data_IF_456869594640
#
_entry.id   IF_456869594640
#
_cell.length_a   1.000
_cell.length_b   1.000
_cell.length_c   1.000
_cell.angle_alpha   90.00
_cell.angle_beta   90.00
_cell.angle_gamma   90.00
#
_symmetry.space_group_name_H-M   'P 1'
#
loop_
_entity.id
_entity.type
_entity.pdbx_description
1 polymer ?
#
# COMPACT_ATOMS: atom_id res chain seq x y z
N UNK A 1 -16.48 0.00 12.32
CA UNK A 1 -18.28 -0.59 12.10
C UNK A 1 -18.95 -1.55 13.68
N UNK A 2 -18.37 -2.36 14.21
CA UNK A 2 -19.27 -3.19 14.88
C UNK A 2 -19.48 -2.31 15.97
N UNK A 3 -18.81 -1.59 16.44
CA UNK A 3 -19.09 -0.37 17.96
C UNK A 3 -19.92 0.75 17.31
N UNK A 4 -20.21 1.02 16.16
CA UNK A 4 -21.26 2.18 15.39
C UNK A 4 -22.35 1.36 15.53
N UNK A 5 -22.33 0.25 14.85
CA UNK A 5 -23.38 -0.25 14.86
C UNK A 5 -24.47 -0.87 16.13
N UNK A 6 -23.68 -1.18 17.45
CA UNK A 6 -24.03 -1.08 19.00
C UNK A 6 -24.42 -0.03 19.07
N UNK A 7 -23.94 1.38 18.78
CA UNK A 7 -24.29 2.66 19.27
C UNK A 7 -24.24 3.53 18.08
N UNK A 8 -25.55 4.05 17.64
CA UNK A 8 -25.92 4.88 15.95
C UNK A 8 -25.48 6.54 16.74
N UNK A 9 -25.18 6.64 18.11
CA UNK A 9 -24.74 7.94 18.08
C UNK A 9 -23.01 7.88 18.33
N UNK A 10 -22.61 7.11 18.29
CA UNK A 10 -21.38 7.17 18.34
C UNK A 10 -20.83 7.50 16.45
N UNK A 11 -19.53 8.68 16.70
CA UNK A 11 -19.24 9.16 15.72
C UNK A 11 -18.51 7.94 15.32
N UNK A 12 -17.64 7.86 14.43
CA UNK A 12 -16.80 7.25 13.42
C UNK A 12 -15.19 7.38 13.80
N UNK A 13 -15.03 8.97 14.29
CA UNK A 13 -13.74 8.85 15.12
C UNK A 13 -13.71 8.44 16.37
N UNK A 14 -14.68 8.40 17.56
CA UNK A 14 -14.72 7.97 18.81
C UNK A 14 -15.04 6.50 18.41
N UNK A 15 -15.16 5.97 17.55
CA UNK A 15 -15.13 4.58 17.44
C UNK A 15 -13.90 3.80 17.41
N UNK A 16 -12.84 4.96 16.04
CA UNK A 16 -11.89 4.47 16.11
C UNK A 16 -10.94 4.69 17.01
N UNK A 17 -11.42 6.01 17.85
CA UNK A 17 -10.73 5.94 19.28
C UNK A 17 -10.82 4.71 20.40
N UNK A 18 -12.09 4.71 20.90
CA UNK A 18 -12.16 3.25 21.50
C UNK A 18 -11.87 2.42 21.30
N UNK A 19 -11.58 1.98 19.50
CA UNK A 19 -10.97 0.70 19.46
C UNK A 19 -9.43 0.72 19.66
N UNK A 20 -8.79 1.64 19.37
CA UNK A 20 -7.34 1.90 19.67
C UNK A 20 -6.68 1.90 20.88
N UNK A 21 -7.61 2.26 22.25
CA UNK A 21 -7.47 2.45 23.31
C UNK A 21 -7.55 1.08 24.28
N UNK A 22 -8.47 0.25 23.53
CA UNK A 22 -8.92 -1.04 23.86
C UNK A 22 -7.23 -2.22 23.28
N UNK A 23 -6.91 -2.04 22.12
CA UNK A 23 -5.90 -2.44 21.93
C UNK A 23 -4.65 -2.40 21.90
N UNK A 24 -4.60 -1.07 22.27
CA UNK A 24 -2.85 -0.14 21.90
C UNK A 24 -2.82 0.44 23.37
N UNK A 25 -3.69 0.89 24.35
CA UNK A 25 -3.90 1.32 25.55
C UNK A 25 -4.00 3.17 25.28
N UNK A 26 -4.02 3.75 26.48
CA UNK A 26 -4.75 5.27 26.41
C UNK A 26 -3.53 6.22 26.00
N UNK A 27 -2.24 5.28 26.40
CA UNK A 27 -0.93 6.07 25.81
C UNK A 27 -0.35 6.52 25.10
N UNK A 28 -1.26 5.54 24.13
CA UNK A 28 -0.87 6.43 22.71
C UNK A 28 -2.28 5.63 21.17
N UNK A 29 -3.13 5.66 22.05
CA UNK A 29 -4.30 5.38 21.22
C UNK A 29 -5.04 6.33 20.28
N UNK A 30 -4.34 8.19 20.14
CA UNK A 30 -4.32 8.89 19.64
C UNK A 30 -3.65 9.00 18.73
N UNK A 31 -2.19 8.59 18.73
CA UNK A 31 -0.96 8.42 17.86
C UNK A 31 -1.43 7.41 16.54
N UNK A 32 -2.18 6.11 17.10
CA UNK A 32 -2.42 5.03 16.39
C UNK A 32 -3.95 5.74 15.69
N UNK A 33 -5.02 6.41 15.88
CA UNK A 33 -6.18 6.98 15.18
C UNK A 33 -5.32 7.63 13.86
N UNK A 34 -4.35 8.94 14.46
CA UNK A 34 -3.50 9.46 13.49
C UNK A 34 -2.80 8.99 12.42
N UNK A 35 -2.25 7.34 12.51
CA UNK A 35 -1.33 6.80 11.82
C UNK A 35 -2.21 6.18 10.94
N UNK A 36 -3.71 5.93 11.31
CA UNK A 36 -5.08 4.93 10.42
C UNK A 36 -4.95 6.38 9.82
N UNK A 37 -5.71 7.09 9.96
CA UNK A 37 -6.22 8.42 9.03
C UNK A 37 -4.61 8.80 8.29
N UNK A 38 -3.85 8.34 8.28
CA UNK A 38 -2.29 8.69 7.41
C UNK A 38 -2.09 7.85 6.27
N UNK A 39 -2.27 6.42 7.27
CA UNK A 39 -2.83 4.93 6.04
C UNK A 39 -3.88 5.45 4.54
N UNK A 40 -5.41 5.75 5.38
CA UNK A 40 -6.28 5.92 4.34
C UNK A 40 -5.82 7.02 3.69
N UNK A 41 -5.57 8.51 3.93
CA UNK A 41 -5.16 9.31 3.19
C UNK A 41 -4.28 8.79 1.94
N UNK A 42 -3.32 7.90 2.25
CA UNK A 42 -2.34 7.10 1.15
C UNK A 42 -3.13 6.45 0.76
N UNK A 43 -3.81 5.63 0.94
CA UNK A 43 -4.25 4.30 0.36
C UNK A 43 -5.88 4.93 -0.34
N UNK A 44 -6.47 6.72 -0.63
CA UNK A 44 -7.25 7.31 -1.30
C UNK A 44 -6.48 7.52 -2.61
N UNK A 45 -5.42 7.59 -2.86
CA UNK A 45 -4.86 7.71 -3.96
C UNK A 45 -4.30 6.54 -4.60
N UNK A 46 -4.63 5.27 -4.14
CA UNK A 46 -5.13 4.12 -4.99
C UNK A 46 -5.80 4.11 -6.39
N UNK A 47 -4.47 3.97 -7.60
CA UNK A 47 -5.53 3.59 -8.56
C UNK A 47 -6.08 2.36 -9.10
N UNK A 48 -7.65 3.00 -8.63
CA UNK A 48 -8.24 1.54 -8.40
C UNK A 48 -8.53 1.22 -9.99
N UNK A 49 -8.71 0.01 -10.99
CA UNK A 49 -9.44 -0.20 -11.54
C UNK A 49 -9.36 -1.57 -11.79
N UNK A 50 -10.05 -2.50 -12.14
CA UNK A 50 -10.50 -3.89 -12.64
C UNK A 50 -9.50 -4.87 -12.68
N UNK A 51 -9.04 -4.38 -13.93
CA UNK A 51 -7.63 -4.94 -14.48
C UNK A 51 -6.09 -4.63 -13.62
N UNK A 52 -6.32 -3.40 -12.84
CA UNK A 52 -5.44 -3.43 -11.96
C UNK A 52 -5.15 -4.11 -10.47
N UNK A 53 -6.85 -4.15 -9.97
CA UNK A 53 -7.14 -5.38 -8.76
C UNK A 53 -6.95 -6.57 -9.23
N UNK A 54 -7.13 -7.28 -10.59
CA UNK A 54 -7.12 -8.81 -10.68
C UNK A 54 -6.19 -9.35 -11.33
N UNK A 55 -5.24 -8.79 -12.26
CA UNK A 55 -4.15 -8.73 -13.37
C UNK A 55 -3.04 -8.00 -13.07
N UNK A 56 -3.01 -7.07 -12.05
CA UNK A 56 -1.53 -6.34 -11.40
C UNK A 56 -1.04 -7.14 -10.79
N UNK A 57 0.11 -6.76 -10.37
CA UNK A 57 1.13 -7.36 -9.53
C UNK A 57 0.92 -7.33 -7.87
N UNK A 58 0.10 -6.22 -7.51
CA UNK A 58 -0.87 -6.33 -6.06
C UNK A 58 -1.77 -7.39 -6.04
N UNK A 59 -2.10 -8.02 -6.69
CA UNK A 59 -3.23 -9.62 -6.54
C UNK A 59 -2.01 -10.79 -5.90
N UNK A 60 -0.74 -10.98 -6.89
CA UNK A 60 -0.07 -11.80 -6.32
C UNK A 60 0.63 -11.51 -4.94
N UNK A 61 1.17 -10.23 -4.90
CA UNK A 61 2.20 -10.33 -3.85
C UNK A 61 3.49 -9.66 -4.52
N UNK A 62 4.07 -8.81 -3.98
CA UNK A 62 5.43 -8.06 -4.05
C UNK A 62 6.37 -8.82 -4.70
N UNK A 63 6.61 -9.99 -4.82
CA UNK A 63 7.69 -10.54 -5.44
C UNK A 63 7.34 -11.12 -6.97
N UNK A 64 8.05 -10.50 -7.73
CA UNK A 64 7.34 -10.96 -9.54
C UNK A 64 8.65 -10.59 -10.65
N UNK A 65 8.99 -11.71 -11.21
CA UNK A 65 10.04 -11.81 -11.77
C UNK A 65 10.28 -10.51 -13.30
N UNK A 66 11.38 -10.03 -12.99
CA UNK A 66 11.48 -8.42 -13.67
C UNK A 66 12.53 -9.22 -15.42
N UNK A 67 11.88 -9.01 -16.10
CA UNK A 67 12.72 -9.39 -17.81
C UNK A 67 13.10 -8.03 -18.36
N UNK A 68 14.69 -8.38 -18.59
CA UNK A 68 15.47 -7.25 -19.53
C UNK A 68 14.34 -7.03 -20.40
N UNK A 69 13.42 -7.86 -21.57
CA UNK A 69 13.05 -8.10 -22.81
C UNK A 69 11.85 -8.81 -22.16
N UNK A 70 10.35 -8.18 -23.47
CA UNK A 70 9.12 -8.07 -22.63
C UNK A 70 8.48 -9.52 -23.40
N UNK A 71 8.21 -10.48 -22.62
CA UNK A 71 7.75 -11.66 -23.10
C UNK A 71 7.01 -12.14 -24.15
N UNK A 72 6.08 -11.19 -24.09
CA UNK A 72 5.13 -10.97 -25.15
C UNK A 72 3.35 -11.89 -24.37
N UNK A 73 3.75 -11.81 -23.14
CA UNK A 73 2.22 -12.63 -22.22
C UNK A 73 1.35 -11.87 -21.83
N UNK A 74 0.25 -11.49 -21.65
CA UNK A 74 -0.62 -10.63 -21.12
C UNK A 74 -0.81 -10.92 -19.32
N UNK A 75 -0.71 -10.29 -18.86
CA UNK A 75 -0.90 -10.70 -16.90
C UNK A 75 -2.30 -11.28 -17.16
N UNK A 76 -2.53 -12.34 -16.04
CA UNK A 76 -4.03 -12.62 -16.04
C UNK A 76 -4.55 -12.94 -14.51
N UNK A 77 -5.25 -12.97 -13.74
CA UNK A 77 -5.46 -13.19 -12.50
C UNK A 77 -4.93 -13.93 -11.86
N UNK A 78 -4.38 -14.95 -12.64
CA UNK A 78 -3.72 -16.39 -11.90
C UNK A 78 -2.52 -16.46 -11.92
N UNK A 79 -1.91 -15.55 -13.06
CA UNK A 79 -0.36 -15.70 -13.39
C UNK A 79 0.78 -14.97 -13.58
N UNK A 80 1.92 -14.97 -13.77
CA UNK A 80 2.76 -14.48 -14.59
C UNK A 80 3.00 -14.11 -15.67
N UNK A 81 4.52 -13.57 -17.01
CA UNK A 81 4.33 -12.32 -15.90
C UNK A 81 3.75 -11.02 -15.58
N UNK A 82 3.98 -10.37 -15.16
CA UNK A 82 3.47 -8.98 -15.01
C UNK A 82 4.16 -7.87 -15.86
N UNK A 83 4.74 -8.03 -17.25
CA UNK A 83 5.36 -7.08 -17.98
C UNK A 83 4.65 -6.62 -18.99
N UNK A 84 3.14 -6.36 -18.85
CA UNK A 84 2.66 -6.23 -20.10
C UNK A 84 1.55 -5.12 -19.43
N UNK A 85 2.30 -4.15 -19.12
CA UNK A 85 1.64 -2.86 -18.07
C UNK A 85 0.74 -2.43 -18.77
N UNK A 86 0.26 -1.94 -20.01
CA UNK A 86 -0.79 -1.49 -20.64
C UNK A 86 -2.31 -2.84 -19.87
N UNK A 87 -2.51 -4.06 -19.64
CA UNK A 87 -2.85 -4.82 -19.27
C UNK A 87 -3.79 -4.95 -17.84
N UNK A 88 -2.65 -4.34 -17.35
CA UNK A 88 -3.07 -3.79 -15.89
C UNK A 88 -3.15 -2.52 -14.67
N UNK A 89 -2.65 -1.51 -15.62
CA UNK A 89 -2.45 -0.02 -15.17
C UNK A 89 -3.97 0.55 -15.21
N UNK A 90 -5.13 -0.46 -15.71
CA UNK A 90 -6.14 0.42 -16.43
C UNK A 90 -6.23 1.63 -17.16
N UNK A 91 -7.29 2.28 -17.35
CA UNK A 91 -7.06 3.73 -17.74
C UNK A 91 -6.30 4.38 -17.56
N UNK A 92 -4.87 4.90 -16.26
CA UNK A 92 -4.13 5.52 -15.93
C UNK A 92 -3.21 5.45 -16.86
N UNK A 93 -2.55 7.14 -17.46
CA UNK A 93 -1.37 6.64 -17.76
C UNK A 93 -0.48 6.20 -16.88
N UNK A 94 0.49 5.67 -17.57
CA UNK A 94 2.09 5.09 -16.53
C UNK A 94 2.66 5.56 -15.65
N UNK A 95 2.98 6.59 -15.92
CA UNK A 95 3.90 8.10 -15.18
C UNK A 95 2.73 7.94 -14.06
N UNK A 96 1.62 8.59 -14.14
CA UNK A 96 0.33 9.27 -13.13
C UNK A 96 -0.05 7.51 -12.29
N UNK A 97 0.25 6.00 -13.18
CA UNK A 97 -0.21 4.99 -11.81
C UNK A 97 1.20 4.60 -10.97
N UNK A 98 2.05 5.37 -11.40
CA UNK A 98 3.06 4.71 -10.56
C UNK A 98 3.34 6.10 -9.85
N UNK A 99 3.05 7.11 -9.63
CA UNK A 99 2.76 8.18 -8.94
C UNK A 99 2.00 7.98 -7.74
N UNK A 100 0.68 7.26 -8.40
CA UNK A 100 -0.47 6.93 -7.56
C UNK A 100 0.09 5.89 -6.41
N UNK A 101 0.94 4.80 -6.85
CA UNK A 101 1.09 3.93 -6.09
C UNK A 101 2.37 4.27 -5.45
N UNK A 102 3.20 5.19 -5.59
CA UNK A 102 4.33 5.81 -4.75
C UNK A 102 3.28 6.73 -3.59
N UNK A 103 2.66 7.30 -3.87
CA UNK A 103 1.79 8.17 -2.83
C UNK A 103 0.94 6.99 -1.70
N UNK A 104 0.52 6.32 -2.09
CA UNK A 104 -0.16 5.18 -1.42
C UNK A 104 0.71 4.36 -0.26
N UNK A 105 2.03 4.26 -0.96
CA UNK A 105 3.32 3.72 -0.26
C UNK A 105 3.68 4.36 0.60
N UNK A 106 3.86 5.86 0.45
CA UNK A 106 3.75 6.55 1.04
C UNK A 106 3.32 7.08 2.35
N UNK A 107 2.07 7.35 2.35
CA UNK A 107 1.08 7.22 3.67
C UNK A 107 1.48 5.62 4.18
N UNK A 108 1.29 4.73 3.97
CA UNK A 108 2.04 3.56 4.93
C UNK A 108 3.43 3.84 5.89
N UNK A 109 4.17 4.18 4.65
CA UNK A 109 5.44 4.46 5.61
C UNK A 109 5.63 5.39 6.69
N UNK A 110 5.20 6.40 5.89
CA UNK A 110 4.66 7.75 7.13
C UNK A 110 3.95 7.09 8.37
N UNK A 111 3.09 6.72 8.57
CA UNK A 111 2.41 6.21 9.38
C UNK A 111 3.12 4.83 10.07
N UNK A 112 4.17 4.16 9.74
CA UNK A 112 4.97 3.35 10.09
C UNK A 112 6.26 4.01 11.06
N UNK A 113 6.99 5.07 10.03
CA UNK A 113 7.49 5.89 11.06
C UNK A 113 6.87 6.70 12.22
N UNK A 114 6.25 7.13 12.04
CA UNK A 114 5.00 7.88 13.46
C UNK A 114 4.97 7.14 14.58
N UNK A 115 4.27 5.68 14.31
CA UNK A 115 4.00 4.86 14.76
C UNK A 115 5.45 3.62 16.09
N UNK A 116 6.59 3.72 15.01
CA UNK A 116 7.00 2.73 15.71
C UNK A 116 8.30 3.83 17.13
N UNK A 117 8.10 5.11 17.25
CA UNK A 117 8.43 5.78 18.04
C UNK A 117 7.80 5.64 19.49
N UNK A 118 6.84 4.85 19.15
CA UNK A 118 5.40 4.83 19.97
C UNK A 118 5.67 3.28 21.09
N UNK A 119 6.45 2.60 20.13
CA UNK A 119 6.61 1.64 20.98
C UNK A 119 7.57 1.20 22.08
N UNK A 120 7.91 1.93 22.88
CA UNK A 120 8.92 2.63 23.84
C UNK A 120 8.00 2.83 24.76
N UNK A 121 6.80 3.11 24.42
CA UNK A 121 6.31 3.93 25.43
C UNK A 121 5.05 2.67 25.46
N UNK A 122 4.70 1.39 25.17
CA UNK A 122 4.02 0.30 25.10
C UNK A 122 4.87 -1.11 26.19
N UNK A 123 3.97 -1.39 26.86
CA UNK A 123 4.23 -3.05 27.44
C UNK A 123 3.52 -4.40 27.06
N UNK A 124 4.13 -5.35 27.83
CA UNK A 124 2.79 -6.22 27.14
C UNK A 124 2.13 -6.43 26.41
N UNK A 125 0.76 -6.71 26.56
CA UNK A 125 -0.12 -7.34 25.40
C UNK A 125 -0.18 -5.99 24.01
N UNK A 126 -0.27 -4.64 24.84
CA UNK A 126 0.04 -3.38 23.85
C UNK A 126 0.73 -3.72 23.23
N UNK A 127 2.39 -3.65 23.21
CA UNK A 127 3.33 -3.77 22.63
C UNK A 127 3.37 -4.87 21.14
N UNK A 128 3.05 -5.89 21.53
CA UNK A 128 2.24 -6.94 20.76
C UNK A 128 1.56 -6.77 19.38
N UNK A 129 -0.01 -6.20 20.26
CA UNK A 129 -0.55 -5.58 19.01
C UNK A 129 -0.14 -4.52 18.15
N UNK A 130 0.53 -3.81 19.18
CA UNK A 130 1.27 -2.55 18.08
C UNK A 130 2.09 -2.72 17.22
N UNK A 131 2.89 -3.88 17.22
CA UNK A 131 3.84 -4.37 16.52
C UNK A 131 3.47 -5.01 15.34
N UNK A 132 2.39 -6.09 15.59
CA UNK A 132 0.88 -6.81 14.60
C UNK A 132 0.97 -5.41 13.83
N UNK A 133 0.46 -4.60 14.18
CA UNK A 133 0.20 -3.42 13.71
C UNK A 133 0.74 -2.12 12.49
N UNK A 134 2.16 -2.65 12.84
CA UNK A 134 3.41 -2.04 12.35
C UNK A 134 3.50 -2.83 11.03
N UNK A 135 4.14 -4.32 11.60
CA UNK A 135 4.40 -5.18 10.53
C UNK A 135 3.19 -5.24 9.51
N UNK A 136 1.71 -5.31 9.54
CA UNK A 136 1.14 -5.04 8.69
C UNK A 136 1.20 -3.81 7.86
N UNK A 137 0.91 -2.12 8.54
CA UNK A 137 1.54 -1.61 7.83
C UNK A 137 2.29 -1.09 6.78
N UNK A 138 3.87 -1.76 7.06
CA UNK A 138 4.98 -2.12 6.40
C UNK A 138 4.86 -2.72 5.34
N UNK A 139 4.63 -4.09 5.48
CA UNK A 139 3.87 -4.66 4.77
C UNK A 139 3.49 -4.51 3.04
N UNK A 140 1.64 -3.18 3.73
CA UNK A 140 1.18 -2.89 2.58
C UNK A 140 2.22 -1.53 2.00
N UNK A 141 3.03 -1.06 2.84
CA UNK A 141 3.61 -0.28 2.62
C UNK A 141 4.71 -0.53 1.55
N UNK A 142 5.19 -1.74 1.67
CA UNK A 142 6.27 -2.32 0.63
C UNK A 142 5.67 -2.76 -0.89
N UNK A 143 4.84 -3.39 -0.29
CA UNK A 143 3.25 -3.87 -1.50
C UNK A 143 3.46 -3.13 -2.37
N UNK A 144 2.45 -1.39 -2.12
CA UNK A 144 2.77 -0.43 -2.90
C UNK A 144 3.73 -0.06 -3.79
N UNK A 145 4.70 0.03 -2.70
CA UNK A 145 6.38 0.27 -3.38
C UNK A 145 6.90 -0.51 -4.72
N UNK A 146 6.67 -1.49 -4.36
CA UNK A 146 7.08 -2.76 -5.27
C UNK A 146 5.93 -2.85 -6.34
N UNK A 147 4.70 -3.01 -6.26
CA UNK A 147 3.84 -2.69 -7.70
C UNK A 147 4.74 -1.15 -8.36
N UNK A 148 4.84 -0.39 -7.59
CA UNK A 148 5.37 1.19 -8.17
C UNK A 148 6.44 1.02 -8.72
N UNK A 149 7.63 0.51 -8.52
CA UNK A 149 9.05 -0.03 -9.12
C UNK A 149 9.04 -0.96 -10.14
N UNK A 150 7.95 -2.33 -10.15
CA UNK A 150 7.92 -2.86 -11.17
C UNK A 150 6.91 -2.06 -12.16
N UNK A 151 6.29 -1.23 -12.29
CA UNK A 151 5.67 -0.53 -13.62
C UNK A 151 6.75 0.34 -13.58
N UNK A 152 7.32 1.00 -13.14
CA UNK A 152 8.38 1.95 -13.46
C UNK A 152 9.51 1.21 -14.37
N UNK A 153 9.71 0.05 -13.33
CA UNK A 153 10.76 -0.77 -14.44
C UNK A 153 10.11 -1.28 -15.90
N UNK A 154 9.02 -1.79 -16.14
CA UNK A 154 8.64 -1.71 -17.43
C UNK A 154 8.81 -0.61 -18.17
N UNK A 155 8.42 0.62 -17.85
CA UNK A 155 8.60 1.84 -18.21
C UNK A 155 9.71 2.37 -18.64
N UNK A 156 11.05 2.23 -18.44
CA UNK A 156 11.93 2.38 -18.56
C UNK A 156 12.83 1.15 -19.26
N UNK A 157 12.70 0.14 -19.47
CA UNK A 157 12.81 -1.13 -20.56
C UNK A 157 12.22 -0.74 -21.45
N UNK A 158 10.91 -0.38 -21.61
CA UNK A 158 10.46 -0.14 -22.93
C UNK A 158 10.69 1.25 -23.66
N UNK A 159 11.19 2.22 -23.14
CA UNK A 159 12.17 3.73 -23.44
C UNK A 159 13.17 3.06 -23.69
N UNK A 160 14.62 2.16 -23.03
CA UNK A 160 15.80 1.61 -23.58
C UNK A 160 15.09 1.27 -24.98
N UNK A 161 14.64 0.26 -24.28
CA UNK A 161 14.74 -0.63 -25.88
C UNK A 161 13.99 0.16 -27.35
N UNK A 162 13.13 1.22 -27.24
CA UNK A 162 12.77 2.22 -28.37
C UNK A 162 13.70 2.95 -28.43
N UNK A 163 15.21 2.93 -28.41
CA UNK A 163 16.61 4.20 -28.34
C UNK A 163 16.20 5.10 -26.98
N UNK A 164 15.41 5.37 -26.35
CA UNK A 164 15.18 6.21 -25.75
C UNK A 164 17.11 6.28 -24.65
N UNK A 165 17.20 7.58 -23.75
CA UNK A 165 18.06 7.77 -22.82
C UNK A 165 18.39 6.52 -22.00
N UNK A 166 19.87 6.31 -21.64
CA UNK A 166 19.94 5.29 -21.02
C UNK A 166 20.71 5.95 -19.55
N UNK A 167 19.82 7.15 -19.17
CA UNK A 167 20.77 7.46 -18.07
C UNK A 167 20.02 8.11 -17.50
N UNK A 168 18.73 7.55 -17.54
CA UNK A 168 17.04 8.51 -16.51
C UNK A 168 16.70 7.12 -15.77
#
# INVERSE_FOLDING_TARGET
>A
AGKMIADAKLSGEDAMLAVAQRRFGDAIAAQVVDAWKTCSTGFSEYPYDNSGLYSGPQHMGPANPLYEKPTGYAASMVGFPYDALPAWRGAYPADVYVAQMRKAAKGFAESVASLKLSLEKTVGGHRMELQRELNIMEACGLHYASCANQARFIVLRDQIAAGGDKTA
#
